data_IF_068513838335
#
_entry.id   IF_068513838335
#
_cell.length_a   1.000
_cell.length_b   1.000
_cell.length_c   1.000
_cell.angle_alpha   90.00
_cell.angle_beta   90.00
_cell.angle_gamma   90.00
#
_symmetry.space_group_name_H-M   'P 1'
#
loop_
_entity.id
_entity.type
_entity.pdbx_description
1 polymer ?
#
# COMPACT_ATOMS: atom_id res chain seq x y z
N UNK A 1 -6.71 12.60 -11.86
CA UNK A 1 -6.50 12.35 -10.73
C UNK A 1 -4.56 11.49 -10.88
N UNK A 2 -4.48 10.22 -11.49
CA UNK A 2 -3.18 9.43 -11.16
C UNK A 2 -2.11 10.68 -11.18
N UNK A 3 -2.27 11.06 -12.97
CA UNK A 3 -1.39 12.12 -13.39
C UNK A 3 -0.66 13.28 -12.64
N UNK A 4 -2.12 13.41 -12.27
CA UNK A 4 -1.69 15.14 -11.55
C UNK A 4 -1.20 14.96 -10.04
N UNK A 5 -1.08 13.75 -9.13
CA UNK A 5 -0.45 13.61 -8.11
C UNK A 5 0.62 13.07 -8.75
N UNK A 6 1.29 12.36 -9.47
CA UNK A 6 2.54 11.98 -10.11
C UNK A 6 3.37 13.24 -10.22
N UNK A 7 2.56 14.34 -11.48
CA UNK A 7 3.36 15.78 -11.69
C UNK A 7 3.16 16.12 -10.09
N UNK A 8 2.41 16.81 -9.48
CA UNK A 8 2.63 17.23 -8.03
C UNK A 8 4.08 17.25 -7.35
N UNK A 9 4.22 15.18 -7.14
CA UNK A 9 4.76 15.21 -6.58
C UNK A 9 6.42 15.45 -7.17
N UNK A 10 6.34 15.19 -8.51
CA UNK A 10 7.72 15.65 -9.70
C UNK A 10 7.99 17.29 -9.13
N UNK A 11 7.14 18.06 -9.13
CA UNK A 11 7.24 19.25 -9.33
C UNK A 11 7.99 20.02 -7.62
N UNK A 12 6.93 19.05 -6.80
CA UNK A 12 7.84 19.56 -5.29
C UNK A 12 8.78 19.03 -5.02
N UNK A 13 9.34 17.49 -5.87
CA UNK A 13 10.94 17.70 -5.78
C UNK A 13 11.63 18.39 -6.35
N UNK A 14 11.43 18.61 -7.79
CA UNK A 14 12.07 19.77 -8.54
C UNK A 14 12.12 21.06 -7.55
N UNK A 15 11.28 21.74 -7.17
CA UNK A 15 11.52 23.00 -6.42
C UNK A 15 12.22 22.63 -4.70
N UNK A 16 12.69 21.25 -4.73
CA UNK A 16 13.75 21.40 -3.69
C UNK A 16 15.29 21.29 -4.13
N UNK A 17 15.46 20.83 -5.51
CA UNK A 17 16.31 20.69 -6.45
C UNK A 17 17.66 22.22 -6.30
N UNK A 18 18.53 21.65 -5.77
CA UNK A 18 19.55 22.63 -5.86
C UNK A 18 19.37 23.31 -4.44
N UNK A 19 18.65 23.35 -3.39
CA UNK A 19 18.55 23.76 -1.97
C UNK A 19 19.78 23.47 -1.17
N UNK A 20 20.42 22.28 -1.04
CA UNK A 20 21.00 20.81 -0.44
C UNK A 20 20.15 20.16 0.81
N UNK A 21 18.86 20.15 0.43
CA UNK A 21 18.33 19.52 1.41
C UNK A 21 17.96 18.23 1.13
N UNK A 22 18.36 17.36 2.34
CA UNK A 22 18.33 16.02 1.63
C UNK A 22 16.61 15.60 1.51
N UNK A 23 16.15 14.58 1.12
CA UNK A 23 14.27 14.62 0.46
C UNK A 23 14.62 12.88 1.57
N UNK A 24 13.63 12.98 2.28
CA UNK A 24 13.12 11.71 2.90
C UNK A 24 12.19 10.98 2.00
N UNK A 25 12.44 10.22 1.11
CA UNK A 25 11.38 9.84 -0.05
C UNK A 25 10.45 8.64 0.49
N UNK A 26 10.82 8.42 1.81
CA UNK A 26 10.06 7.25 2.49
C UNK A 26 8.81 8.20 2.93
N UNK A 27 9.40 9.28 3.19
CA UNK A 27 7.69 10.77 3.45
C UNK A 27 7.27 11.21 2.02
N UNK A 28 7.86 10.97 1.27
CA UNK A 28 7.45 11.77 -0.39
C UNK A 28 6.20 10.59 -0.69
N UNK A 29 6.97 9.27 -0.65
CA UNK A 29 6.32 8.26 -1.21
C UNK A 29 4.81 8.03 -0.45
N UNK A 30 4.96 8.28 1.04
CA UNK A 30 4.28 7.82 1.63
C UNK A 30 2.74 8.75 1.63
N UNK A 31 3.03 10.19 1.50
CA UNK A 31 2.18 11.09 1.06
C UNK A 31 1.68 11.11 -0.30
N UNK A 32 2.48 11.02 -1.51
CA UNK A 32 1.74 10.22 -2.50
C UNK A 32 0.97 9.43 -2.65
N UNK A 33 0.92 7.88 -2.27
CA UNK A 33 0.38 6.93 -2.12
C UNK A 33 -0.75 7.15 -0.62
N UNK A 34 -0.76 7.90 -0.01
CA UNK A 34 -1.83 8.34 1.07
C UNK A 34 -2.97 9.24 -0.41
N UNK A 35 -2.25 10.07 -0.71
CA UNK A 35 -3.57 10.98 -1.51
C UNK A 35 -3.90 10.31 -2.88
N UNK A 36 -3.25 9.09 -3.10
CA UNK A 36 -4.07 8.48 -4.08
C UNK A 36 -4.94 7.26 -3.33
N UNK A 37 -4.69 6.94 -2.23
CA UNK A 37 -5.87 6.21 -1.82
C UNK A 37 -7.03 7.22 -0.98
N UNK A 38 -6.62 7.87 -0.98
CA UNK A 38 -8.07 8.69 0.09
C UNK A 38 -8.74 9.57 -0.94
N UNK A 39 -8.36 9.85 -2.32
CA UNK A 39 -8.91 10.04 -3.64
C UNK A 39 -9.90 9.11 -4.20
N UNK A 40 -9.27 7.82 -3.93
CA UNK A 40 -9.64 6.99 -4.50
C UNK A 40 -11.16 6.27 -3.56
N UNK A 41 -11.11 7.08 -2.56
CA UNK A 41 -11.64 6.11 -1.85
C UNK A 41 -12.45 7.24 -1.48
N UNK A 42 -12.79 8.49 -0.83
CA UNK A 42 -13.36 9.53 -0.33
C UNK A 42 -13.34 10.68 -1.28
N UNK A 43 -14.20 11.42 -1.51
CA UNK A 43 -14.67 12.81 -2.24
C UNK A 43 -14.32 14.08 -1.70
N UNK A 44 -13.43 13.98 -0.73
CA UNK A 44 -12.84 15.32 -0.26
C UNK A 44 -11.27 14.73 0.83
N UNK A 45 -10.69 14.27 0.07
CA UNK A 45 -9.49 14.28 0.02
C UNK A 45 -8.65 14.60 1.01
N UNK A 46 -7.78 14.52 1.71
CA UNK A 46 -6.85 15.52 2.03
C UNK A 46 -5.50 15.68 1.35
N UNK A 47 -4.60 16.89 1.07
CA UNK A 47 -3.54 16.92 0.31
C UNK A 47 -2.27 16.68 0.74
N UNK A 48 -1.98 15.27 1.45
CA UNK A 48 -0.51 15.10 1.66
C UNK A 48 0.52 15.39 1.34
N UNK A 49 0.67 15.55 0.05
CA UNK A 49 2.19 16.25 -0.70
C UNK A 49 2.05 17.61 -0.06
N UNK A 50 1.04 18.45 0.15
CA UNK A 50 0.97 20.16 0.13
C UNK A 50 1.79 20.39 1.37
N UNK A 51 1.88 19.64 2.45
CA UNK A 51 2.53 19.46 3.24
C UNK A 51 3.84 19.63 3.20
N UNK A 52 4.81 20.52 3.87
CA UNK A 52 5.77 21.04 3.63
C UNK A 52 7.26 20.21 4.10
N UNK A 53 6.62 18.55 5.43
CA UNK A 53 7.27 18.02 4.89
C UNK A 53 6.60 16.57 4.83
N UNK A 54 6.15 16.72 3.69
CA UNK A 54 4.93 15.42 3.67
C UNK A 54 4.47 14.77 4.45
N UNK A 55 3.67 15.38 5.11
CA UNK A 55 2.74 15.05 5.93
C UNK A 55 3.47 14.05 7.29
N UNK A 56 5.17 14.10 7.39
CA UNK A 56 5.97 13.59 8.43
C UNK A 56 5.02 12.88 9.31
N UNK A 57 4.00 13.59 10.50
CA UNK A 57 3.09 13.17 11.44
C UNK A 57 2.65 11.94 11.07
N UNK A 58 1.69 11.59 10.18
CA UNK A 58 1.38 10.28 9.24
C UNK A 58 1.94 9.15 9.22
N UNK A 59 3.29 9.63 8.63
CA UNK A 59 3.82 8.33 8.34
C UNK A 59 4.90 7.96 9.88
N UNK A 60 5.44 8.63 10.24
CA UNK A 60 5.24 8.44 12.23
C UNK A 60 4.49 7.44 12.46
N UNK A 61 3.26 7.67 12.54
CA UNK A 61 2.14 7.03 13.58
C UNK A 61 1.85 5.74 12.65
N UNK A 62 1.99 6.01 11.65
CA UNK A 62 1.35 4.52 11.23
C UNK A 62 2.77 3.59 11.37
N UNK A 63 3.86 4.06 11.09
CA UNK A 63 5.39 3.33 11.55
C UNK A 63 5.28 3.16 12.72
N UNK A 64 4.81 3.89 13.83
CA UNK A 64 5.11 3.97 15.67
C UNK A 64 3.63 2.63 15.75
N UNK A 65 2.70 2.33 14.69
CA UNK A 65 1.59 1.67 14.91
C UNK A 65 2.18 -0.20 14.30
N UNK A 66 2.67 -0.03 13.57
CA UNK A 66 3.92 -1.48 12.78
C UNK A 66 4.94 -1.82 13.78
N UNK A 67 5.38 -1.18 14.51
CA UNK A 67 6.57 -1.65 15.16
C UNK A 67 6.36 -2.02 16.33
N UNK A 68 4.58 -1.83 16.69
CA UNK A 68 4.20 -2.19 18.19
C UNK A 68 3.52 -3.86 17.90
N UNK A 69 3.18 -3.88 16.17
CA UNK A 69 2.54 -5.44 15.84
C UNK A 69 3.20 -6.39 16.60
N UNK A 70 4.40 -6.83 16.61
CA UNK A 70 5.43 -8.25 17.06
C UNK A 70 4.76 -8.15 18.33
N UNK A 71 4.99 -7.15 18.82
CA UNK A 71 4.65 -7.23 20.75
C UNK A 71 3.10 -7.49 20.88
N UNK A 72 2.19 -6.69 20.22
CA UNK A 72 1.00 -7.25 19.98
C UNK A 72 0.48 -8.52 19.90
N UNK A 73 1.08 -9.20 19.24
CA UNK A 73 0.86 -10.36 18.05
C UNK A 73 1.50 -11.77 19.62
N UNK A 74 2.59 -11.08 20.29
CA UNK A 74 3.29 -12.05 20.95
C UNK A 74 2.67 -12.02 22.55
N UNK A 75 2.17 -10.92 22.20
CA UNK A 75 1.27 -10.76 24.01
C UNK A 75 -0.20 -10.42 23.65
N UNK A 76 -1.16 -10.99 23.33
CA UNK A 76 -2.49 -10.63 22.99
C UNK A 76 -3.36 -9.74 24.57
N UNK A 77 -3.04 -9.78 25.15
CA UNK A 77 -3.23 -9.56 26.39
C UNK A 77 -2.97 -7.61 26.70
N UNK A 78 -1.88 -7.64 26.48
CA UNK A 78 -1.14 -6.14 26.08
C UNK A 78 -2.36 -5.08 25.73
N UNK A 79 -3.41 -5.45 24.29
CA UNK A 79 -4.09 -4.97 23.79
C UNK A 79 -5.26 -5.01 25.13
N UNK A 80 -5.50 -6.01 25.55
CA UNK A 80 -6.90 -5.55 26.58
C UNK A 80 -6.96 -4.54 28.00
N UNK A 81 -5.25 -4.50 28.00
CA UNK A 81 -4.63 -3.77 29.23
C UNK A 81 -4.68 -2.66 28.85
N UNK A 82 -4.04 -2.04 27.61
CA UNK A 82 -4.24 -0.95 26.69
C UNK A 82 -5.71 -0.53 26.85
N UNK A 83 -6.64 -1.23 26.24
CA UNK A 83 -8.00 -0.57 26.43
C UNK A 83 -8.36 -0.31 27.92
N UNK A 84 -7.73 -0.48 28.64
CA UNK A 84 -8.67 0.23 30.01
C UNK A 84 -7.51 1.23 30.69
N UNK A 85 -6.58 1.55 29.69
CA UNK A 85 -5.87 2.96 30.10
C UNK A 85 -7.26 4.29 29.36
N UNK A 86 -7.59 5.16 30.38
CA UNK A 86 -7.93 6.56 29.85
C UNK A 86 -7.38 7.17 28.86
N UNK A 87 -7.92 7.55 27.97
CA UNK A 87 -7.30 8.21 26.40
C UNK A 87 -6.35 9.44 27.04
N UNK A 88 -6.88 10.23 27.95
CA UNK A 88 -6.06 11.40 28.50
C UNK A 88 -4.45 10.73 29.12
N UNK A 89 -4.01 9.50 29.79
CA UNK A 89 -3.59 8.98 30.14
C UNK A 89 -2.50 8.57 29.19
N UNK A 90 -2.82 8.11 27.82
CA UNK A 90 -2.42 7.28 26.78
C UNK A 90 -1.70 8.94 25.86
N UNK A 91 -3.10 9.91 25.89
CA UNK A 91 -2.30 11.00 24.94
C UNK A 91 -1.00 11.59 26.02
N UNK A 92 -1.06 11.78 27.53
CA UNK A 92 -0.44 12.32 28.14
C UNK A 92 1.35 11.31 27.87
N UNK A 93 1.31 10.46 28.26
CA UNK A 93 2.66 9.50 28.02
C UNK A 93 2.96 9.80 26.59
N UNK A 94 1.92 9.40 25.52
CA UNK A 94 2.31 9.61 23.87
C UNK A 94 1.96 11.18 23.18
N UNK A 95 2.50 12.04 23.38
CA UNK A 95 1.90 13.15 23.10
C UNK A 95 1.81 13.75 21.35
N UNK A 96 1.92 12.14 20.76
CA UNK A 96 1.70 12.10 18.82
C UNK A 96 0.56 11.44 19.36
N UNK A 97 -0.34 10.57 20.34
CA UNK A 97 -1.06 9.71 19.80
C UNK A 97 -2.95 9.84 19.68
N UNK A 98 -2.78 11.65 19.14
CA UNK A 98 -3.96 11.94 18.50
C UNK A 98 -4.36 11.70 16.98
N UNK A 99 -2.83 11.25 16.41
CA UNK A 99 -2.89 11.04 14.90
C UNK A 99 -3.91 9.95 14.31
N UNK A 100 -4.23 8.40 15.29
CA UNK A 100 -5.60 7.81 14.77
C UNK A 100 -6.61 7.97 15.03
N UNK A 101 -6.88 8.89 16.14
CA UNK A 101 -8.24 9.75 16.29
C UNK A 101 -8.47 10.31 15.49
N UNK A 102 -7.95 11.35 14.65
CA UNK A 102 -7.60 12.31 13.56
C UNK A 102 -7.82 11.31 12.46
N UNK A 103 -7.41 10.11 12.37
CA UNK A 103 -7.74 9.70 10.96
C UNK A 103 -9.04 8.79 11.00
N UNK A 104 -9.51 8.29 12.41
CA UNK A 104 -10.80 8.22 12.83
C UNK A 104 -11.88 9.14 12.51
N UNK A 105 -11.60 10.56 12.89
CA UNK A 105 -12.69 11.78 12.85
C UNK A 105 -12.36 12.19 11.11
N UNK A 106 -11.19 11.63 10.61
CA UNK A 106 -11.57 12.34 9.15
C UNK A 106 -12.34 10.79 8.30
N UNK A 107 -12.31 9.46 8.97
CA UNK A 107 -12.97 8.90 7.71
C UNK A 107 -14.14 9.13 7.95
N UNK A 108 -14.67 9.08 9.14
CA UNK A 108 -15.91 9.12 9.66
C UNK A 108 -16.40 10.33 9.06
N UNK A 109 -16.10 11.29 8.86
CA UNK A 109 -16.45 12.69 8.57
C UNK A 109 -17.00 12.61 7.08
N UNK A 110 -16.05 11.76 6.53
CA UNK A 110 -15.83 11.21 5.07
C UNK A 110 -17.34 10.69 4.81
N UNK A 111 -17.37 9.21 5.26
CA UNK A 111 -18.74 9.03 5.43
C UNK A 111 -19.77 9.38 5.78
N UNK A 112 -19.77 10.32 6.48
CA UNK A 112 -21.17 10.83 7.58
C UNK A 112 -21.26 11.82 6.09
N UNK A 113 -20.67 12.33 5.59
CA UNK A 113 -21.12 13.59 4.04
C UNK A 113 -21.50 12.54 3.07
N UNK A 114 -21.13 11.77 2.90
CA UNK A 114 -21.39 10.84 1.81
C UNK A 114 -22.82 10.37 2.04
N UNK A 115 -23.06 9.89 3.15
CA UNK A 115 -24.22 9.71 3.59
C UNK A 115 -25.42 10.40 3.62
N UNK A 116 -25.23 11.98 3.87
CA UNK A 116 -25.49 13.12 4.07
C UNK A 116 -26.33 13.22 2.87
N UNK A 117 -24.96 13.76 1.30
CA UNK A 117 -25.12 13.86 0.13
C UNK A 117 -26.06 13.16 -0.43
N UNK A 118 -26.10 11.56 -0.20
CA UNK A 118 -27.05 10.93 -0.79
C UNK A 118 -28.26 10.96 -0.41
N UNK A 119 -28.31 11.49 0.81
CA UNK A 119 -29.84 11.73 1.76
C UNK A 119 -30.37 13.12 0.93
N UNK A 120 -29.62 14.38 0.70
CA UNK A 120 -30.19 15.03 -0.03
C UNK A 120 -30.02 14.87 -1.44
N UNK A 121 -30.02 13.89 -2.10
CA UNK A 121 -30.20 13.75 -3.46
C UNK A 121 -28.31 14.65 -4.17
N UNK A 122 -27.81 14.98 -3.65
CA UNK A 122 -27.11 15.62 -4.43
C UNK A 122 -25.65 14.48 -5.32
N UNK A 123 -25.52 14.39 -6.19
CA UNK A 123 -24.81 14.04 -7.56
C UNK A 123 -23.76 13.98 -6.41
N UNK A 124 -22.78 12.80 -6.73
CA UNK A 124 -20.87 13.03 -6.36
C UNK A 124 -19.98 13.93 -7.60
N UNK A 125 -19.60 14.97 -6.73
CA UNK A 125 -18.37 15.55 -7.34
C UNK A 125 -17.63 14.61 -8.35
N UNK A 126 -18.24 14.09 -9.41
CA UNK A 126 -17.55 13.18 -10.30
C UNK A 126 -15.81 14.27 -10.89
N UNK A 127 -14.96 13.36 -10.29
CA UNK A 127 -13.35 13.88 -11.14
C UNK A 127 -13.82 12.71 -12.45
N UNK A 128 -13.95 13.61 -13.15
CA UNK A 128 -14.31 12.46 -14.74
C UNK A 128 -14.97 11.32 -15.09
N UNK A 129 -16.36 11.20 -14.17
CA UNK A 129 -16.77 10.29 -14.30
C UNK A 129 -17.26 8.97 -13.17
N UNK A 130 -16.15 9.23 -12.03
CA UNK A 130 -16.20 8.54 -11.01
C UNK A 130 -16.33 8.49 -9.61
N UNK A 131 -16.84 7.64 -8.98
CA UNK A 131 -17.49 7.68 -7.69
C UNK A 131 -16.77 7.37 -6.76
N UNK A 132 -16.54 7.93 -5.41
CA UNK A 132 -15.91 7.59 -4.35
C UNK A 132 -15.94 5.98 -3.86
N UNK A 133 -15.08 5.08 -3.66
CA UNK A 133 -15.26 3.84 -2.55
C UNK A 133 -16.28 3.82 -1.92
N UNK A 134 -16.74 4.62 -0.90
CA UNK A 134 -17.89 4.89 0.09
C UNK A 134 -18.99 5.15 -0.50
N UNK A 135 -18.89 5.90 -1.51
CA UNK A 135 -20.19 6.46 -2.12
C UNK A 135 -20.69 5.08 -2.96
N UNK A 136 -19.88 4.41 -3.50
CA UNK A 136 -20.29 3.01 -4.12
C UNK A 136 -20.67 1.67 -3.07
N UNK A 137 -19.89 1.87 -2.40
CA UNK A 137 -20.47 0.94 -1.45
C UNK A 137 -21.77 1.13 -0.49
N UNK A 138 -21.94 3.14 -0.13
CA UNK A 138 -23.60 2.94 0.50
C UNK A 138 -24.67 2.62 -0.77
N UNK A 139 -24.22 2.58 -2.45
CA UNK A 139 -24.83 2.02 -3.72
C UNK A 139 -25.10 1.30 -3.15
N UNK A 140 -24.52 0.62 -2.94
CA UNK A 140 -24.85 -1.09 -3.10
C UNK A 140 -25.92 -1.49 -2.65
N UNK A 141 -26.24 -3.09 -2.92
CA UNK A 141 -27.50 -3.76 -2.45
C UNK A 141 -27.06 -4.75 -1.42
N UNK A 142 -26.05 -4.05 -0.38
CA UNK A 142 -25.60 -4.88 0.55
C UNK A 142 -26.20 -4.45 1.94
N UNK A 143 -26.65 -5.51 2.62
CA UNK A 143 -27.64 -5.32 4.08
C UNK A 143 -27.26 -4.18 4.85
N UNK A 144 -28.21 -3.36 5.34
CA UNK A 144 -27.78 -2.22 6.04
C UNK A 144 -27.23 -2.49 7.66
N UNK A 145 -26.92 -3.62 7.75
CA UNK A 145 -26.20 -3.99 8.74
C UNK A 145 -24.72 -4.08 8.53
N UNK A 146 -24.02 -4.36 7.20
CA UNK A 146 -22.89 -3.79 6.61
C UNK A 146 -22.69 -2.46 6.22
N UNK A 147 -23.59 -1.90 6.48
CA UNK A 147 -23.46 -0.24 6.00
C UNK A 147 -23.53 0.71 6.91
N UNK A 148 -23.37 0.47 8.34
CA UNK A 148 -23.06 0.79 9.38
C UNK A 148 -22.34 1.82 9.42
N UNK A 149 -22.00 3.11 10.24
CA UNK A 149 -20.78 4.16 9.82
C UNK A 149 -19.78 3.95 10.51
N UNK A 150 -19.68 3.13 11.40
CA UNK A 150 -18.22 2.70 12.81
C UNK A 150 -17.71 0.92 11.72
N UNK A 151 -18.82 0.28 11.09
CA UNK A 151 -18.21 -0.51 10.11
C UNK A 151 -17.27 0.09 9.43
N UNK A 152 -17.99 0.63 8.33
CA UNK A 152 -17.32 1.40 7.50
C UNK A 152 -15.90 2.15 7.33
N UNK A 153 -16.23 2.95 8.82
CA UNK A 153 -14.99 3.89 9.14
C UNK A 153 -13.35 3.14 9.27
N UNK A 154 -13.99 2.17 10.26
CA UNK A 154 -12.98 0.63 10.03
C UNK A 154 -12.37 -0.12 9.34
N UNK A 155 -13.25 -0.36 7.81
CA UNK A 155 -12.61 -0.66 6.44
C UNK A 155 -12.18 0.42 6.19
N UNK A 156 -12.14 1.85 5.94
CA UNK A 156 -11.65 2.89 5.46
C UNK A 156 -10.05 3.15 6.19
N UNK A 157 -9.88 2.60 7.90
CA UNK A 157 -8.78 2.90 8.23
C UNK A 157 -7.72 2.01 7.80
N UNK A 158 -8.42 0.45 7.40
CA UNK A 158 -7.72 -0.55 6.86
C UNK A 158 -7.29 -0.17 5.46
N UNK A 159 -7.99 0.04 4.99
CA UNK A 159 -8.05 0.81 3.36
C UNK A 159 -7.16 1.93 2.97
N UNK A 160 -6.84 3.14 4.17
CA UNK A 160 -6.05 4.13 3.68
C UNK A 160 -4.62 4.05 4.08
N UNK A 161 -4.48 2.43 5.48
CA UNK A 161 -3.15 2.27 5.78
C UNK A 161 -2.77 1.44 5.16
N UNK A 162 -3.30 0.27 4.19
CA UNK A 162 -2.56 -0.72 3.26
C UNK A 162 -2.58 -0.20 2.50
N UNK A 163 -3.07 0.66 1.30
CA UNK A 163 -2.78 1.57 0.54
C UNK A 163 -1.53 2.36 0.47
N UNK A 164 -1.64 3.09 1.62
CA UNK A 164 -0.09 3.69 1.96
C UNK A 164 1.05 3.29 1.83
N UNK A 165 1.03 2.37 3.06
CA UNK A 165 3.01 1.78 3.43
C UNK A 165 3.29 0.96 2.54
N UNK A 166 2.21 0.21 1.66
CA UNK A 166 2.60 -1.08 0.93
C UNK A 166 3.48 -0.34 -0.40
N UNK A 167 2.49 0.97 -1.18
CA UNK A 167 2.88 1.24 -2.39
C UNK A 167 4.27 2.09 -1.62
N UNK A 168 4.22 3.10 -0.93
CA UNK A 168 5.27 4.21 -0.59
C UNK A 168 7.03 3.06 -0.58
N UNK A 169 6.34 1.99 0.21
CA UNK A 169 7.63 1.22 0.80
C UNK A 169 8.08 0.28 -1.00
N UNK A 170 7.42 0.27 -1.41
CA UNK A 170 7.73 -0.43 -2.73
C UNK A 170 8.59 0.82 -3.64
N UNK A 171 7.70 1.80 -3.58
CA UNK A 171 8.51 2.72 -4.78
C UNK A 171 9.58 3.50 -4.19
N UNK A 172 9.99 3.61 -2.76
CA UNK A 172 11.19 3.45 -2.20
C UNK A 172 12.29 2.42 -2.02
N UNK A 173 12.08 1.23 -1.73
CA UNK A 173 12.88 0.05 -2.21
C UNK A 173 13.39 0.36 -3.92
N UNK A 174 12.64 0.18 -4.78
CA UNK A 174 12.47 0.59 -6.61
C UNK A 174 13.83 1.89 -6.32
N UNK A 175 12.98 2.49 -5.85
CA UNK A 175 13.99 3.80 -6.18
C UNK A 175 15.19 4.16 -5.55
N UNK A 176 15.72 3.45 -4.11
CA UNK A 176 17.19 3.39 -3.70
C UNK A 176 17.69 2.42 -5.04
N UNK A 177 17.43 1.42 -5.47
CA UNK A 177 18.01 0.25 -6.24
C UNK A 177 18.18 0.81 -7.78
N UNK A 178 17.30 1.75 -8.20
CA UNK A 178 17.56 2.58 -9.44
C UNK A 178 18.46 3.77 -9.24
N UNK A 179 18.59 4.28 -8.08
CA UNK A 179 19.34 5.46 -7.86
C UNK A 179 21.04 4.77 -7.77
N UNK A 180 21.05 3.28 -7.17
CA UNK A 180 22.24 3.10 -6.62
C UNK A 180 23.04 2.48 -7.26
N UNK A 181 22.29 1.82 -8.68
CA UNK A 181 22.86 1.08 -9.96
C UNK A 181 22.82 1.62 -11.14
N UNK A 182 23.65 2.40 -11.39
CA UNK A 182 23.71 3.18 -12.67
C UNK A 182 23.36 2.26 -13.94
N UNK A 183 23.91 1.18 -14.25
CA UNK A 183 22.82 0.53 -15.86
C UNK A 183 21.86 0.25 -15.29
N UNK A 184 21.30 0.16 -14.25
CA UNK A 184 19.76 -0.37 -14.06
C UNK A 184 18.71 1.01 -14.74
N UNK A 185 19.32 2.21 -13.69
CA UNK A 185 18.94 3.67 -14.07
C UNK A 185 19.37 4.02 -15.76
N UNK A 186 20.67 3.75 -16.66
CA UNK A 186 20.32 4.50 -17.73
C UNK A 186 19.58 3.56 -18.40
N UNK A 187 19.15 2.42 -18.22
CA UNK A 187 18.69 1.03 -19.16
C UNK A 187 16.88 1.64 -18.97
N UNK A 188 16.96 2.35 -17.48
CA UNK A 188 15.17 2.46 -17.71
C UNK A 188 15.41 3.67 -18.26
N UNK A 189 15.94 4.95 -18.44
CA UNK A 189 16.23 5.82 -19.03
C UNK A 189 16.06 5.35 -20.39
N UNK A 190 17.03 4.85 -21.18
CA UNK A 190 17.13 4.36 -22.43
C UNK A 190 15.33 3.83 -23.03
N UNK A 191 14.68 2.80 -22.25
CA UNK A 191 13.72 2.56 -22.43
C UNK A 191 12.44 3.54 -22.41
N UNK A 192 12.53 4.47 -21.61
CA UNK A 192 11.56 5.27 -21.72
C UNK A 192 11.82 6.84 -22.46
N UNK A 193 12.77 6.68 -22.75
CA UNK A 193 13.43 8.25 -23.60
C UNK A 193 12.41 8.81 -24.56
N UNK A 194 11.57 7.82 -25.58
CA UNK A 194 10.71 7.96 -26.33
C UNK A 194 9.15 8.42 -25.73
N UNK A 195 8.86 7.61 -25.51
CA UNK A 195 7.77 7.32 -24.32
C UNK A 195 7.39 8.64 -23.24
N UNK A 196 8.50 9.26 -22.66
CA UNK A 196 8.14 10.14 -21.71
C UNK A 196 9.25 11.92 -22.54
N UNK A 197 9.63 12.19 -24.26
CA UNK A 197 10.04 12.80 -24.48
C UNK A 197 8.85 14.34 -24.32
N UNK A 198 7.59 14.12 -24.03
CA UNK A 198 6.87 15.02 -24.08
C UNK A 198 6.45 15.63 -22.89
N UNK A 199 6.72 14.72 -22.13
CA UNK A 199 6.52 14.93 -20.31
C UNK A 199 7.07 16.44 -19.98
N UNK A 200 6.98 17.83 -19.06
CA UNK A 200 5.26 17.53 -18.37
C UNK A 200 4.35 17.32 -19.21
N UNK A 201 4.22 17.97 -20.47
CA UNK A 201 2.54 18.17 -21.07
C UNK A 201 2.16 16.99 -21.79
N UNK A 202 2.52 15.48 -21.95
CA UNK A 202 1.85 14.75 -22.32
C UNK A 202 2.36 13.29 -21.34
N UNK A 203 1.51 12.90 -20.76
CA UNK A 203 1.62 11.68 -19.84
C UNK A 203 1.33 10.37 -20.91
N UNK A 204 2.09 9.24 -20.75
CA UNK A 204 2.25 7.90 -21.26
C UNK A 204 0.63 7.15 -20.85
N UNK A 205 0.48 6.41 -21.76
CA UNK A 205 -0.91 5.79 -21.23
C UNK A 205 -0.86 4.73 -20.18
N UNK A 206 -1.57 4.16 -19.54
CA UNK A 206 -1.37 2.91 -18.78
C UNK A 206 -0.91 1.92 -19.85
N UNK A 207 -1.87 1.54 -20.97
CA UNK A 207 -1.33 0.12 -21.67
C UNK A 207 0.23 0.67 -22.47
N UNK A 208 0.58 1.72 -22.57
CA UNK A 208 1.98 2.28 -23.07
C UNK A 208 3.03 1.80 -22.03
N UNK A 209 2.82 2.19 -20.42
CA UNK A 209 3.81 1.61 -19.87
C UNK A 209 3.75 0.46 -19.38
N UNK A 210 2.32 -0.54 -19.31
CA UNK A 210 2.53 -1.87 -19.38
C UNK A 210 3.67 -2.65 -20.47
N UNK A 211 3.30 -1.88 -21.68
CA UNK A 211 4.41 -3.15 -22.47
C UNK A 211 5.62 -2.58 -22.65
N UNK A 212 6.48 -1.74 -21.62
CA UNK A 212 7.56 -1.53 -21.32
C UNK A 212 8.55 -2.91 -20.72
N UNK A 213 9.18 -3.82 -20.98
CA UNK A 213 9.59 -4.60 -20.41
C UNK A 213 10.37 -4.39 -19.32
N UNK A 214 11.43 -3.83 -19.86
CA UNK A 214 12.32 -3.42 -18.24
C UNK A 214 11.91 -2.71 -16.83
N UNK A 215 10.53 -1.95 -17.52
CA UNK A 215 10.19 -0.98 -15.93
C UNK A 215 9.38 -2.29 -15.90
N UNK A 216 8.62 -3.06 -16.41
CA UNK A 216 8.12 -4.29 -15.49
C UNK A 216 9.11 -5.29 -14.83
N UNK A 217 10.01 -5.55 -15.61
CA UNK A 217 10.80 -6.22 -14.92
C UNK A 217 11.66 -5.63 -13.37
N UNK A 218 11.92 -4.25 -13.71
CA UNK A 218 11.92 -3.33 -12.47
C UNK A 218 11.13 -3.11 -11.12
N UNK A 219 9.66 -3.55 -11.68
CA UNK A 219 8.42 -3.53 -10.77
C UNK A 219 8.35 -4.89 -10.26
N UNK A 220 8.83 -6.08 -10.95
CA UNK A 220 8.88 -7.00 -10.69
C UNK A 220 10.09 -7.47 -9.19
N UNK A 221 10.97 -6.78 -9.48
CA UNK A 221 11.96 -7.49 -8.76
C UNK A 221 12.37 -6.54 -7.34
N UNK A 222 11.61 -5.12 -7.81
CA UNK A 222 11.31 -4.61 -7.23
C UNK A 222 9.89 -4.81 -5.20
N UNK A 223 9.26 -5.59 -6.15
CA UNK A 223 7.77 -6.27 -5.15
C UNK A 223 8.68 -7.39 -4.63
N UNK A 224 9.08 -8.72 -5.17
CA UNK A 224 9.72 -9.57 -4.92
C UNK A 224 10.97 -9.24 -3.60
N UNK A 225 11.55 -7.99 -3.57
CA UNK A 225 12.57 -7.87 -2.58
C UNK A 225 12.36 -6.58 -1.48
N UNK A 226 10.74 -5.73 -1.77
CA UNK A 226 10.48 -5.05 -0.60
C UNK A 226 9.58 -6.51 0.03
N UNK A 227 9.48 -7.15 -0.33
CA UNK A 227 9.05 -8.55 0.65
C UNK A 227 7.21 -8.51 0.97
N UNK A 228 6.89 -7.06 0.79
CA UNK A 228 5.36 -7.20 1.23
C UNK A 228 5.47 -6.93 2.90
N UNK A 229 4.41 -7.97 3.11
CA UNK A 229 3.68 -8.26 4.55
C UNK A 229 4.59 -9.14 4.74
N UNK A 230 5.53 -9.05 6.02
CA UNK A 230 6.35 -10.01 6.17
C UNK A 230 5.64 -11.10 7.52
N UNK A 231 4.34 -11.35 7.56
CA UNK A 231 3.74 -12.62 8.60
C UNK A 231 3.72 -13.24 8.23
N UNK A 232 3.57 -14.82 8.06
CA UNK A 232 2.93 -15.94 7.80
C UNK A 232 1.40 -16.09 7.02
N UNK A 233 0.83 -14.78 7.16
CA UNK A 233 -0.51 -14.63 6.51
C UNK A 233 -1.17 -16.27 6.38
N UNK A 234 -1.58 -16.67 8.27
CA UNK A 234 -1.97 -17.76 8.49
C UNK A 234 -3.65 -18.47 7.58
N UNK A 235 -3.68 -19.50 7.13
CA UNK A 235 -5.33 -19.73 7.02
C UNK A 235 -5.27 -21.24 7.96
N UNK A 236 -6.44 -20.92 8.37
CA UNK A 236 -6.93 -22.16 9.47
C UNK A 236 -8.31 -23.13 8.59
N UNK A 237 -8.09 -24.45 8.70
CA UNK A 237 -9.08 -24.92 8.47
C UNK A 237 -10.09 -25.20 9.87
N UNK A 238 -10.84 -24.51 9.80
CA UNK A 238 -11.56 -24.19 11.40
C UNK A 238 -12.37 -26.27 11.49
N UNK A 239 -13.38 -26.56 10.51
CA UNK A 239 -13.87 -27.71 10.36
C UNK A 239 -13.66 -29.04 9.60
N UNK A 240 -12.32 -29.19 9.00
CA UNK A 240 -11.58 -30.36 8.62
C UNK A 240 -10.39 -30.47 8.61
N UNK A 241 -9.61 -31.71 8.77
CA UNK A 241 -8.14 -32.05 8.61
C UNK A 241 -8.05 -31.53 7.45
N UNK A 242 -6.76 -31.43 7.08
CA UNK A 242 -5.96 -30.99 5.83
C UNK A 242 -5.50 -31.99 5.72
N UNK A 243 -5.53 -32.76 4.29
CA UNK A 243 -4.17 -33.59 4.08
C UNK A 243 -3.58 -32.97 2.91
N UNK A 244 -2.36 -33.39 3.40
CA UNK A 244 -0.58 -32.82 2.50
C UNK A 244 -0.08 -33.63 2.33
N UNK A 245 -0.10 -34.38 1.19
CA UNK A 245 0.53 -35.56 0.67
C UNK A 245 0.60 -36.36 1.98
N UNK A 246 1.44 -36.88 2.51
CA UNK A 246 1.30 -38.32 3.67
C UNK A 246 1.10 -37.50 4.85
N UNK A 247 1.18 -35.98 4.83
CA UNK A 247 0.87 -35.23 6.17
C UNK A 247 -0.54 -34.84 6.23
N UNK A 248 -1.16 -35.40 7.20
CA UNK A 248 -2.75 -34.83 8.31
C UNK A 248 -2.45 -33.83 9.09
N UNK A 249 -2.96 -32.65 8.85
CA UNK A 249 -3.17 -31.62 9.51
C UNK A 249 -4.03 -31.75 9.97
N UNK A 250 -4.33 -31.29 11.49
CA UNK A 250 -5.60 -31.22 12.13
C UNK A 250 -6.58 -30.11 11.71
N UNK A 251 -7.49 -30.06 12.08
CA UNK A 251 -8.23 -29.02 12.50
C UNK A 251 -8.02 -27.86 13.21
N UNK A 252 -8.49 -26.88 12.88
CA UNK A 252 -7.81 -25.74 13.44
C UNK A 252 -6.51 -25.55 13.85
N UNK A 253 -5.61 -25.91 13.37
CA UNK A 253 -4.12 -25.64 13.05
C UNK A 253 -3.88 -24.45 11.95
N UNK A 254 -3.08 -23.36 12.22
CA UNK A 254 -2.75 -22.32 11.48
C UNK A 254 -1.74 -22.68 10.40
N UNK A 255 -1.79 -22.51 9.35
CA UNK A 255 -1.19 -23.00 8.20
C UNK A 255 -0.52 -21.59 7.16
N UNK A 256 0.75 -21.23 7.35
CA UNK A 256 0.98 -20.32 6.41
C UNK A 256 2.06 -20.23 6.04
N UNK A 257 2.41 -19.24 5.03
CA UNK A 257 3.49 -18.61 4.13
C UNK A 257 4.36 -17.88 3.93
N UNK A 258 5.53 -17.98 3.72
CA UNK A 258 6.29 -16.63 4.55
C UNK A 258 6.48 -16.06 2.41
N UNK A 259 6.72 -15.09 2.38
CA UNK A 259 6.70 -14.37 0.88
C UNK A 259 7.78 -14.27 0.97
N UNK A 260 8.33 -13.65 1.78
CA UNK A 260 10.13 -13.47 2.10
C UNK A 260 11.11 -14.51 1.91
N UNK A 261 10.57 -16.04 2.56
CA UNK A 261 11.38 -17.63 2.30
C UNK A 261 10.94 -17.99 0.99
N UNK A 262 9.74 -17.35 0.50
CA UNK A 262 9.74 -18.10 -1.13
C UNK A 262 10.47 -17.38 -2.13
N UNK A 263 10.86 -15.93 -1.72
CA UNK A 263 10.94 -15.13 -2.68
C UNK A 263 12.92 -14.93 -2.76
N UNK A 264 13.20 -15.49 -1.25
CA UNK A 264 14.84 -15.25 -1.01
C UNK A 264 15.28 -17.10 -0.95
N UNK A 265 14.39 -18.19 -1.66
CA UNK A 265 14.75 -19.69 -2.35
C UNK A 265 15.62 -19.69 -3.34
N UNK A 266 17.15 -19.54 -2.68
CA UNK A 266 18.33 -19.93 -3.22
C UNK A 266 18.39 -21.06 -4.42
N UNK A 267 17.24 -22.37 -4.33
CA UNK A 267 16.78 -22.68 -5.15
C UNK A 267 15.96 -22.51 -6.58
N UNK A 268 15.30 -21.15 -6.76
CA UNK A 268 14.74 -20.94 -7.17
C UNK A 268 14.94 -19.54 -7.72
N UNK A 269 15.88 -18.52 -7.23
CA UNK A 269 16.54 -17.38 -7.21
C UNK A 269 18.00 -17.47 -6.88
N UNK A 270 18.59 -17.69 -8.59
CA UNK A 270 19.93 -17.27 -8.36
C UNK A 270 20.53 -15.69 -7.74
N UNK A 271 21.42 -16.03 -6.75
CA UNK A 271 21.51 -14.69 -5.87
C UNK A 271 20.35 -13.95 -5.32
N UNK A 272 19.57 -14.61 -4.67
CA UNK A 272 18.73 -14.55 -4.31
C UNK A 272 18.10 -13.13 -3.60
N UNK A 273 18.96 -12.44 -2.48
CA UNK A 273 19.29 -11.24 -2.44
C UNK A 273 19.52 -9.79 -3.50
N UNK A 274 20.11 -10.37 -4.62
CA UNK A 274 20.61 -9.37 -5.49
C UNK A 274 19.46 -8.81 -5.97
N UNK A 275 19.51 -7.70 -6.32
CA UNK A 275 18.33 -6.63 -7.30
C UNK A 275 18.66 -6.79 -8.71
N UNK A 276 18.29 -7.99 -9.44
CA UNK A 276 18.12 -8.28 -10.65
C UNK A 276 17.02 -8.00 -11.49
N UNK A 277 16.87 -6.81 -12.15
CA UNK A 277 16.00 -7.29 -13.60
C UNK A 277 15.80 -7.76 -13.90
N UNK A 278 16.83 -8.09 -14.55
CA UNK A 278 16.89 -9.07 -15.68
C UNK A 278 16.38 -10.70 -15.55
N UNK A 279 16.27 -11.30 -14.52
CA UNK A 279 15.35 -12.44 -13.97
C UNK A 279 14.17 -12.08 -14.77
N UNK A 280 13.66 -11.20 -15.02
CA UNK A 280 12.27 -11.28 -14.88
C UNK A 280 12.12 -10.94 -17.06
N UNK A 281 12.85 -10.98 -17.37
CA UNK A 281 13.05 -11.07 -19.18
C UNK A 281 13.05 -12.17 -19.94
N UNK A 282 12.49 -12.17 -21.16
CA UNK A 282 12.72 -13.31 -21.81
C UNK A 282 11.88 -14.54 -21.13
N UNK A 283 12.45 -15.99 -21.25
CA UNK A 283 12.03 -17.17 -20.71
C UNK A 283 11.81 -17.25 -19.29
N UNK A 284 10.80 -16.32 -18.49
CA UNK A 284 10.97 -16.42 -16.98
C UNK A 284 10.88 -18.02 -16.11
N UNK A 285 11.32 -18.60 -15.32
CA UNK A 285 11.58 -19.99 -15.21
C UNK A 285 9.83 -20.34 -14.18
N UNK A 286 9.36 -21.27 -14.65
CA UNK A 286 7.91 -21.50 -14.34
C UNK A 286 8.26 -21.66 -12.61
N UNK A 287 9.20 -21.95 -11.75
CA UNK A 287 9.75 -21.79 -10.38
C UNK A 287 9.42 -20.79 -9.67
N UNK A 288 9.67 -19.52 -10.16
CA UNK A 288 9.78 -18.42 -10.21
C UNK A 288 8.57 -17.50 -9.97
N UNK A 289 7.86 -18.31 -11.14
CA UNK A 289 6.45 -17.40 -11.01
C UNK A 289 5.67 -18.44 -10.28
N UNK A 290 5.74 -19.44 -9.43
CA UNK A 290 5.12 -20.37 -8.58
C UNK A 290 5.43 -19.64 -7.44
N UNK A 291 6.91 -19.03 -7.11
CA UNK A 291 7.48 -18.52 -5.91
C UNK A 291 6.79 -17.06 -5.81
N UNK A 292 6.38 -16.64 -7.18
CA UNK A 292 6.32 -15.37 -6.67
C UNK A 292 4.89 -14.38 -6.42
N UNK A 293 5.24 -14.20 -5.40
CA UNK A 293 3.71 -14.08 -4.47
C UNK A 293 3.44 -12.75 -3.53
N UNK A 294 4.12 -11.74 -4.05
CA UNK A 294 4.01 -10.59 -3.66
C UNK A 294 2.75 -10.05 -2.60
N UNK A 295 1.54 -10.49 -3.28
CA UNK A 295 0.43 -10.12 -3.13
C UNK A 295 -0.99 -11.31 -2.72
N UNK A 296 0.09 -12.24 -1.81
CA UNK A 296 -0.09 -13.60 -1.63
C UNK A 296 -0.86 -14.05 -3.11
N UNK A 297 -1.64 -15.48 -2.70
CA UNK A 297 -2.53 -16.22 -3.31
C UNK A 297 -3.67 -16.40 -3.01
N UNK A 298 -5.13 -16.62 -3.96
CA UNK A 298 -5.90 -17.40 -3.47
C UNK A 298 -7.48 -16.54 -3.25
N UNK A 299 -8.19 -16.82 -2.57
CA UNK A 299 -9.35 -16.08 -2.05
C UNK A 299 -9.18 -14.89 -0.98
N UNK A 300 -7.94 -14.60 -0.32
CA UNK A 300 -7.50 -13.84 0.38
C UNK A 300 -6.28 -13.24 -0.09
N UNK A 301 -6.21 -13.08 -1.50
CA UNK A 301 -4.67 -12.56 -2.16
C UNK A 301 -5.17 -10.83 -1.84
N UNK A 302 -4.08 -9.74 -1.99
CA UNK A 302 -4.75 -8.43 -1.66
C UNK A 302 -5.61 -8.07 -2.90
N UNK A 303 -6.61 -6.86 -2.33
CA UNK A 303 -7.63 -6.37 -3.05
C UNK A 303 -7.04 -5.22 -3.64
N UNK A 304 -5.83 -5.00 -3.60
CA UNK A 304 -5.65 -3.24 -4.30
C UNK A 304 -4.16 -3.49 -4.71
N UNK A 305 -4.49 -5.00 -5.84
CA UNK A 305 -3.09 -5.52 -6.74
C UNK A 305 -3.01 -4.87 -7.88
N UNK A 306 -4.60 -4.55 -8.27
CA UNK A 306 -4.04 -3.61 -9.72
C UNK A 306 -4.66 -2.28 -9.56
#
# INVERSE_FOLDING_TARGET
MLHDLAKKLDKRLSELSGTGRVIRLDHAFFAFSGDVITRICTDDAPDFLDDPNFASNWFELVHGVILSIPMMVAFPWLIKVISWIPESVVSWVLPHSDGPKDFEKFARSSIEKAIDDKRNGKEAKADGNRTSLFRHILDSEMPQSELSVDRLVKEAQIIFGAGSVSVARTLDFITFYVLQKPHIRERLQLELKDIMADYPNTFPTWAQIEKLPYLQAVIHEGLRLSYGVMHRLPRVSPDMALQYKDYTIPRGIPVGMSAYMMHTDPNVYEKPFEFIPERWLGDVNPAMRRNYVPFAKGSRSCLGMR
#
